data_IF_594773361425
#
_entry.id   IF_594773361425
#
_cell.length_a   1.000
_cell.length_b   1.000
_cell.length_c   1.000
_cell.angle_alpha   90.00
_cell.angle_beta   90.00
_cell.angle_gamma   90.00
#
_symmetry.space_group_name_H-M   'P 1'
#
loop_
_entity.id
_entity.type
_entity.pdbx_description
1 polymer ?
#
# COMPACT_ATOMS: atom_id res chain seq x y z
N UNK A 1 -15.78 22.58 3.02
CA UNK A 1 -16.29 22.39 1.17
C UNK A 1 -16.15 21.29 0.48
N UNK A 2 -14.60 20.34 0.94
CA UNK A 2 -14.27 19.03 0.25
C UNK A 2 -14.98 18.24 0.30
N UNK A 3 -15.40 17.80 2.00
CA UNK A 3 -16.50 16.85 1.63
C UNK A 3 -18.07 17.14 0.74
N UNK A 4 -18.14 18.12 0.81
CA UNK A 4 -19.48 18.60 -0.40
C UNK A 4 -19.16 18.30 -1.73
N UNK A 5 -17.86 18.26 -2.01
CA UNK A 5 -17.53 18.15 -3.13
C UNK A 5 -17.05 16.80 -3.96
N UNK A 6 -16.14 15.97 -2.71
CA UNK A 6 -16.91 14.96 -2.74
C UNK A 6 -18.04 13.85 -3.21
N UNK A 7 -18.83 14.74 -1.91
CA UNK A 7 -19.90 13.80 -1.78
C UNK A 7 -21.00 14.23 -3.16
N UNK A 8 -21.10 15.23 -3.77
CA UNK A 8 -21.14 15.31 -5.23
C UNK A 8 -20.86 14.80 -6.02
N UNK A 9 -19.77 14.67 -6.07
CA UNK A 9 -18.37 13.20 -7.02
C UNK A 9 -19.32 11.90 -6.54
N UNK A 10 -19.46 12.08 -5.44
CA UNK A 10 -20.36 10.38 -5.25
C UNK A 10 -21.72 10.17 -6.20
N UNK A 11 -22.59 11.16 -5.68
CA UNK A 11 -23.54 11.64 -6.68
C UNK A 11 -23.67 11.09 -7.82
N UNK A 12 -22.98 12.25 -9.05
CA UNK A 12 -22.66 12.37 -10.13
C UNK A 12 -22.37 10.89 -10.54
N UNK A 13 -21.66 10.37 -9.94
CA UNK A 13 -20.83 8.95 -10.31
C UNK A 13 -22.11 8.19 -10.20
N UNK A 14 -22.68 7.89 -9.39
CA UNK A 14 -24.05 7.00 -9.37
C UNK A 14 -25.02 7.24 -10.05
N UNK A 15 -25.23 8.35 -10.46
CA UNK A 15 -26.01 8.75 -11.79
C UNK A 15 -25.72 8.07 -12.96
N UNK A 16 -24.85 8.46 -13.24
CA UNK A 16 -23.55 8.33 -14.08
C UNK A 16 -23.63 6.63 -14.34
N UNK A 17 -23.75 5.99 -13.14
CA UNK A 17 -23.43 4.24 -13.17
C UNK A 17 -24.74 3.38 -12.95
N UNK A 18 -25.74 3.98 -13.05
CA UNK A 18 -27.18 3.64 -12.76
C UNK A 18 -27.81 2.98 -13.93
N UNK A 19 -26.94 4.16 -15.58
CA UNK A 19 -27.44 3.69 -16.90
C UNK A 19 -26.20 2.31 -17.31
N UNK A 20 -25.43 2.36 -16.72
CA UNK A 20 -24.24 1.48 -17.52
C UNK A 20 -23.75 0.06 -17.11
N UNK A 21 -24.42 -0.20 -16.05
CA UNK A 21 -24.60 -1.47 -15.23
C UNK A 21 -25.55 -2.52 -14.81
N UNK A 22 -25.03 -3.79 -14.58
CA UNK A 22 -26.48 -4.57 -13.82
C UNK A 22 -26.98 -3.64 -12.04
N UNK A 23 -28.19 -3.47 -11.94
CA UNK A 23 -28.72 -2.95 -10.84
C UNK A 23 -27.85 -3.02 -9.69
N UNK A 24 -27.40 -2.22 -8.54
CA UNK A 24 -26.93 -2.83 -7.61
C UNK A 24 -27.92 -3.38 -7.10
N UNK A 25 -27.43 -4.44 -6.24
CA UNK A 25 -28.34 -5.60 -5.82
C UNK A 25 -28.73 -4.53 -4.54
N UNK A 26 -29.83 -4.37 -4.57
CA UNK A 26 -31.08 -3.85 -3.11
C UNK A 26 -29.75 -3.74 -1.92
N UNK A 27 -29.64 -3.29 -1.11
CA UNK A 27 -29.10 -3.49 -0.23
C UNK A 27 -29.88 -4.42 0.85
N UNK A 28 -29.87 -5.47 1.32
CA UNK A 28 -30.74 -6.61 1.91
C UNK A 28 -30.70 -5.78 2.77
N UNK A 29 -31.86 -5.91 3.97
CA UNK A 29 -32.05 -5.17 5.01
C UNK A 29 -31.61 -5.40 6.19
N UNK A 30 -31.06 -6.58 6.06
CA UNK A 30 -30.12 -7.89 6.79
C UNK A 30 -28.95 -6.86 6.99
N UNK A 31 -28.62 -6.84 5.45
CA UNK A 31 -26.81 -6.04 5.96
C UNK A 31 -26.58 -4.68 6.18
N UNK A 32 -27.57 -3.50 5.87
CA UNK A 32 -27.87 -2.36 6.66
C UNK A 32 -28.03 -2.63 8.25
N UNK A 33 -28.83 -3.22 8.40
CA UNK A 33 -29.40 -3.76 10.08
C UNK A 33 -27.93 -4.45 10.61
N UNK A 34 -27.25 -5.23 10.30
CA UNK A 34 -26.15 -5.42 10.56
C UNK A 34 -24.67 -4.90 10.81
N UNK A 35 -24.56 -4.13 9.86
CA UNK A 35 -23.90 -2.78 9.82
C UNK A 35 -24.01 -1.81 11.10
N UNK A 36 -25.39 -1.15 11.23
CA UNK A 36 -25.96 -0.45 11.79
C UNK A 36 -25.65 -0.89 13.31
N UNK A 37 -26.11 -2.58 13.45
CA UNK A 37 -25.73 -3.58 14.53
C UNK A 37 -24.34 -3.27 15.63
N UNK A 38 -23.42 -3.31 14.08
CA UNK A 38 -21.46 -3.37 14.52
C UNK A 38 -21.31 -1.75 15.00
N UNK A 39 -21.55 -0.92 14.27
CA UNK A 39 -21.68 0.82 14.69
C UNK A 39 -21.71 0.66 16.20
N UNK A 40 -23.36 0.37 16.22
CA UNK A 40 -23.68 0.87 18.13
C UNK A 40 -23.36 -0.12 18.80
N UNK A 41 -22.16 -1.65 18.64
CA UNK A 41 -22.00 -2.08 19.12
C UNK A 41 -20.15 -1.52 19.24
N UNK A 42 -19.49 -1.06 18.45
CA UNK A 42 -18.77 -0.66 18.81
C UNK A 42 -18.27 0.84 19.34
N UNK A 43 -19.48 2.03 18.95
CA UNK A 43 -19.96 2.64 20.01
C UNK A 43 -19.66 2.55 21.56
N UNK A 44 -20.87 1.35 22.07
CA UNK A 44 -20.79 1.05 23.10
C UNK A 44 -19.30 0.74 23.99
N UNK A 45 -18.85 -0.12 22.86
CA UNK A 45 -17.19 -0.77 23.50
C UNK A 45 -16.43 0.64 23.84
N UNK A 46 -16.58 1.46 22.56
CA UNK A 46 -15.42 3.28 22.96
C UNK A 46 -16.23 3.62 23.80
N UNK A 47 -17.10 3.67 24.54
CA UNK A 47 -17.89 4.82 25.11
C UNK A 47 -17.23 4.10 26.55
N UNK A 48 -17.26 2.45 26.80
CA UNK A 48 -17.00 2.17 28.04
C UNK A 48 -15.95 1.68 28.02
N UNK A 49 -14.59 1.83 27.10
CA UNK A 49 -13.17 0.91 27.41
C UNK A 49 -12.38 2.11 26.35
N UNK A 50 -12.88 3.21 25.78
CA UNK A 50 -12.36 4.38 25.51
C UNK A 50 -11.51 5.33 26.05
N UNK A 51 -10.79 6.04 26.25
CA UNK A 51 -9.39 6.87 26.88
C UNK A 51 -10.68 8.01 27.44
N UNK A 52 -11.30 8.25 28.38
CA UNK A 52 -11.92 9.51 28.67
C UNK A 52 -11.90 10.57 28.58
N UNK A 53 -10.61 11.35 28.03
CA UNK A 53 -10.27 12.83 27.39
C UNK A 53 -10.73 12.93 26.45
N UNK A 54 -10.94 11.68 25.33
CA UNK A 54 -11.04 12.18 23.77
C UNK A 54 -12.57 11.13 23.54
N UNK A 55 -13.71 11.11 24.21
CA UNK A 55 -15.31 10.64 23.97
C UNK A 55 -15.61 11.11 22.88
N UNK A 56 -15.60 12.20 22.35
CA UNK A 56 -16.38 12.95 21.29
C UNK A 56 -15.31 12.57 19.71
N UNK A 57 -13.85 12.39 20.03
CA UNK A 57 -13.25 12.24 18.65
C UNK A 57 -13.74 10.56 18.38
N UNK A 58 -13.58 9.54 19.81
CA UNK A 58 -13.80 8.56 19.30
C UNK A 58 -15.59 8.10 18.81
N UNK A 59 -16.50 8.78 19.65
CA UNK A 59 -17.82 8.61 19.12
C UNK A 59 -18.11 9.53 17.13
N UNK A 60 -17.42 10.23 17.05
CA UNK A 60 -17.11 11.19 15.66
C UNK A 60 -16.41 9.70 14.28
N UNK A 61 -15.15 9.32 14.84
CA UNK A 61 -14.33 8.90 13.81
C UNK A 61 -15.53 6.99 13.84
N UNK A 62 -16.39 6.87 14.90
CA UNK A 62 -17.48 6.07 14.86
C UNK A 62 -18.69 6.10 13.75
N UNK A 63 -19.30 7.52 13.93
CA UNK A 63 -19.98 7.62 13.06
C UNK A 63 -19.86 8.07 11.72
N UNK A 64 -18.35 8.52 11.09
CA UNK A 64 -17.93 8.82 10.17
C UNK A 64 -18.14 7.37 9.33
N UNK A 65 -17.07 6.41 10.23
CA UNK A 65 -16.84 5.04 9.41
C UNK A 65 -17.87 4.55 9.13
N UNK A 66 -19.43 4.36 9.93
CA UNK A 66 -20.65 4.26 9.70
C UNK A 66 -21.18 4.79 8.48
N UNK A 67 -21.31 5.83 8.63
CA UNK A 67 -21.29 6.85 7.54
C UNK A 67 -20.80 6.57 5.97
N UNK A 68 -19.71 6.39 5.87
CA UNK A 68 -18.54 6.19 4.92
C UNK A 68 -19.30 4.76 4.35
N UNK A 69 -19.09 3.67 5.39
CA UNK A 69 -19.51 2.24 4.96
C UNK A 69 -20.77 2.65 4.11
N UNK A 70 -21.88 2.79 5.13
CA UNK A 70 -23.61 2.81 4.17
C UNK A 70 -23.52 3.24 2.91
N UNK A 71 -22.58 4.95 3.01
CA UNK A 71 -22.71 5.31 1.47
C UNK A 71 -21.56 4.84 0.15
N UNK A 72 -20.89 3.91 1.15
CA UNK A 72 -19.63 3.32 -0.22
C UNK A 72 -20.81 1.89 -0.62
N UNK A 73 -21.38 0.94 -0.17
CA UNK A 73 -22.49 0.21 -0.26
C UNK A 73 -23.27 0.76 -1.31
N UNK A 74 -24.37 1.66 -0.71
CA UNK A 74 -25.40 2.48 -1.31
C UNK A 74 -25.02 2.98 -2.86
N UNK A 75 -24.13 3.50 -2.93
CA UNK A 75 -23.63 4.33 -4.32
C UNK A 75 -22.96 3.49 -5.62
N UNK A 76 -22.44 2.60 -5.33
CA UNK A 76 -22.00 1.38 -5.98
C UNK A 76 -21.33 2.01 -7.10
N UNK A 77 -20.30 0.91 -7.99
CA UNK A 77 -19.15 1.60 -8.51
C UNK A 77 -18.08 1.51 -8.17
N UNK A 78 -16.70 1.91 -8.18
CA UNK A 78 -15.17 2.21 -7.65
C UNK A 78 -15.18 3.95 -6.89
N UNK A 79 -16.06 4.55 -7.62
CA UNK A 79 -15.53 6.06 -7.40
C UNK A 79 -16.33 6.40 -6.35
N UNK A 80 -17.66 5.99 -6.43
CA UNK A 80 -18.79 6.40 -5.01
C UNK A 80 -18.09 5.84 -3.30
N UNK A 81 -17.52 5.15 -3.64
CA UNK A 81 -17.04 4.49 -2.26
C UNK A 81 -15.24 5.12 -1.76
N UNK A 82 -14.78 5.54 -2.73
CA UNK A 82 -13.68 6.78 -2.93
C UNK A 82 -13.90 7.66 -2.14
N UNK A 83 -14.89 8.33 -3.07
CA UNK A 83 -15.27 9.57 -2.79
C UNK A 83 -15.74 10.30 -1.16
N UNK A 84 -16.84 9.12 -1.22
CA UNK A 84 -17.12 8.85 0.58
C UNK A 84 -16.33 8.58 1.45
N UNK A 85 -15.07 7.93 1.14
CA UNK A 85 -14.04 7.04 2.13
C UNK A 85 -13.42 9.31 2.26
N UNK A 86 -12.67 9.53 1.48
CA UNK A 86 -12.40 11.04 1.30
C UNK A 86 -13.30 12.23 1.82
N UNK A 87 -14.56 12.11 1.58
CA UNK A 87 -15.36 12.98 2.43
C UNK A 87 -14.97 12.81 4.11
N UNK A 88 -15.46 11.15 4.34
CA UNK A 88 -14.97 10.89 5.84
C UNK A 88 -13.82 11.21 6.24
N UNK A 89 -12.55 11.20 5.85
CA UNK A 89 -11.61 11.92 6.16
C UNK A 89 -11.55 13.35 6.41
N UNK A 90 -12.19 13.94 5.19
CA UNK A 90 -12.33 15.79 4.95
C UNK A 90 -12.87 15.67 6.77
N UNK A 91 -14.27 15.20 6.80
CA UNK A 91 -14.96 15.01 7.73
C UNK A 91 -14.96 15.13 9.55
N UNK A 92 -13.42 14.64 9.43
CA UNK A 92 -12.68 14.28 10.78
C UNK A 92 -12.09 15.98 11.34
N UNK A 93 -11.56 16.84 10.02
CA UNK A 93 -11.40 17.98 10.38
C UNK A 93 -12.87 19.66 10.84
N UNK A 94 -13.77 18.69 10.78
CA UNK A 94 -14.80 19.47 11.86
C UNK A 94 -15.05 19.07 13.17
N UNK A 95 -14.26 18.47 13.27
CA UNK A 95 -13.84 17.74 15.26
C UNK A 95 -13.05 18.94 15.46
N UNK A 96 -13.22 19.70 16.60
CA UNK A 96 -12.47 20.85 17.16
C UNK A 96 -11.28 19.77 17.93
N UNK A 97 -10.74 18.90 17.42
CA UNK A 97 -9.54 18.17 17.70
C UNK A 97 -8.38 18.33 17.06
N UNK A 98 -7.53 18.64 17.53
CA UNK A 98 -5.97 19.47 17.09
C UNK A 98 -5.23 18.54 15.90
N UNK A 99 -5.45 17.16 15.83
CA UNK A 99 -4.83 15.97 15.43
C UNK A 99 -6.14 15.06 15.24
N UNK A 100 -5.85 14.20 14.63
CA UNK A 100 -6.43 12.72 14.04
C UNK A 100 -6.11 11.61 15.45
N UNK A 101 -6.91 11.19 16.18
CA UNK A 101 -6.82 10.46 16.99
C UNK A 101 -6.14 9.03 16.55
N UNK A 102 -5.35 8.17 17.02
CA UNK A 102 -5.33 7.06 16.98
C UNK A 102 -6.39 5.73 16.84
N UNK A 103 -7.21 6.05 18.07
CA UNK A 103 -8.53 5.70 17.78
C UNK A 103 -9.51 6.00 16.82
N UNK A 104 -9.38 7.42 16.09
CA UNK A 104 -10.94 7.86 15.09
C UNK A 104 -10.35 6.99 14.14
N UNK A 105 -9.15 6.55 13.77
CA UNK A 105 -8.83 5.66 12.49
C UNK A 105 -8.81 4.10 13.19
N UNK A 106 -8.64 4.00 14.01
CA UNK A 106 -8.59 2.12 14.26
C UNK A 106 -10.23 1.75 14.30
N UNK A 107 -11.05 3.10 14.27
CA UNK A 107 -13.00 3.24 14.42
C UNK A 107 -13.22 2.91 12.85
N UNK A 108 -12.53 3.72 12.38
CA UNK A 108 -12.68 4.15 10.90
C UNK A 108 -12.31 2.61 10.16
N UNK A 109 -11.04 2.05 10.06
CA UNK A 109 -10.71 0.61 9.83
C UNK A 109 -11.75 -0.58 10.82
N UNK A 110 -11.77 -0.77 11.83
CA UNK A 110 -13.14 -0.98 12.64
C UNK A 110 -14.19 -1.83 11.86
N UNK A 111 -14.69 -0.32 11.96
CA UNK A 111 -16.10 -0.32 10.64
C UNK A 111 -15.76 -1.19 9.16
N UNK A 112 -14.59 -0.71 8.55
CA UNK A 112 -14.13 -1.59 7.67
C UNK A 112 -14.24 -3.28 7.58
N UNK A 113 -13.49 -3.58 8.24
CA UNK A 113 -13.40 -4.96 8.92
C UNK A 113 -14.84 -5.52 9.21
N UNK A 114 -15.63 -5.30 9.87
CA UNK A 114 -17.04 -5.39 9.90
C UNK A 114 -18.51 -5.45 8.84
N UNK A 115 -17.54 -4.47 8.07
CA UNK A 115 -18.02 -4.66 6.83
C UNK A 115 -17.28 -5.98 5.54
N UNK A 116 -15.98 -6.22 5.62
CA UNK A 116 -15.62 -7.19 5.52
C UNK A 116 -16.09 -8.61 5.37
N UNK A 117 -16.71 -8.88 6.64
CA UNK A 117 -17.06 -9.77 7.23
C UNK A 117 -18.12 -10.02 6.39
N UNK A 118 -18.89 -8.87 6.13
CA UNK A 118 -20.57 -9.29 5.62
C UNK A 118 -20.56 -9.04 3.81
N UNK A 119 -19.16 -8.76 3.29
CA UNK A 119 -18.58 -9.46 2.09
C UNK A 119 -19.24 -8.13 1.23
N UNK A 120 -18.74 -6.80 1.88
CA UNK A 120 -19.59 -5.09 1.49
C UNK A 120 -18.37 -4.98 0.78
N UNK A 121 -17.73 -5.23 -0.47
CA UNK A 121 -16.65 -4.43 -0.86
C UNK A 121 -16.36 -2.97 -0.79
N UNK A 122 -17.64 -1.94 -1.37
CA UNK A 122 -17.63 -0.96 -1.63
C UNK A 122 -17.83 -0.33 0.00
N UNK A 123 -17.99 -0.49 1.19
CA UNK A 123 -17.32 -0.22 2.18
C UNK A 123 -15.91 -0.48 2.94
N UNK A 124 -15.13 -1.19 2.25
CA UNK A 124 -14.37 -1.86 2.47
C UNK A 124 -13.23 -0.64 1.70
N UNK A 125 -13.84 -0.21 0.55
CA UNK A 125 -13.04 0.73 -0.11
C UNK A 125 -13.05 1.71 0.90
N UNK A 126 -14.22 2.70 0.76
CA UNK A 126 -14.43 3.40 1.58
C UNK A 126 -14.01 4.05 2.84
N UNK A 127 -13.73 2.68 3.85
CA UNK A 127 -13.36 2.68 5.31
C UNK A 127 -11.50 2.91 5.20
N UNK A 128 -11.55 2.43 3.91
CA UNK A 128 -9.69 2.22 3.72
C UNK A 128 -9.56 3.59 2.57
N UNK A 129 -9.95 4.08 1.83
CA UNK A 129 -9.44 5.67 1.53
C UNK A 129 -9.85 6.72 2.76
N UNK A 130 -10.86 6.62 3.83
CA UNK A 130 -10.58 7.32 4.65
C UNK A 130 -9.26 7.04 5.91
N UNK A 131 -9.06 5.93 5.90
CA UNK A 131 -8.24 5.33 6.41
C UNK A 131 -6.66 6.22 6.27
N UNK A 132 -6.59 6.05 4.86
CA UNK A 132 -5.37 6.60 4.34
C UNK A 132 -5.18 7.89 4.06
N UNK A 133 -6.35 8.34 3.93
CA UNK A 133 -6.46 10.11 4.11
C UNK A 133 -6.01 10.73 5.03
N UNK A 134 -6.51 10.19 6.07
CA UNK A 134 -6.42 10.61 7.34
C UNK A 134 -5.79 10.51 8.07
N UNK A 135 -5.14 9.32 7.73
CA UNK A 135 -3.42 9.38 7.87
C UNK A 135 -2.28 10.23 7.30
N UNK A 136 -2.82 10.55 6.21
CA UNK A 136 -1.91 11.75 4.88
C UNK A 136 -1.76 12.92 6.08
N UNK A 137 -3.25 13.25 6.25
CA UNK A 137 -3.86 14.55 7.09
C UNK A 137 -3.08 14.57 8.16
N UNK A 138 -3.02 13.70 9.13
CA UNK A 138 -1.95 13.37 10.47
C UNK A 138 -0.69 13.49 10.33
N UNK A 139 -0.14 13.16 9.43
CA UNK A 139 1.04 13.16 9.06
C UNK A 139 1.73 14.16 8.53
N UNK A 140 0.69 15.00 7.71
CA UNK A 140 0.84 16.41 6.94
C UNK A 140 0.75 17.15 8.32
N UNK A 141 0.26 17.17 8.91
CA UNK A 141 -0.06 18.32 10.07
C UNK A 141 1.23 18.29 11.19
N UNK A 142 1.59 17.13 11.57
CA UNK A 142 2.76 17.03 12.29
C UNK A 142 4.31 17.09 11.71
N UNK A 143 4.26 17.20 10.17
CA UNK A 143 5.48 17.84 9.35
C UNK A 143 5.88 19.23 9.06
N UNK A 144 4.51 19.60 9.16
CA UNK A 144 4.62 20.90 7.97
C UNK A 144 3.93 21.94 8.98
N UNK A 145 4.80 23.08 8.61
CA UNK A 145 4.87 24.22 9.71
C UNK A 145 3.31 25.07 8.73
N UNK A 146 2.33 24.40 8.40
CA UNK A 146 1.32 25.32 7.82
C UNK A 146 -0.12 24.53 8.28
N UNK A 147 -0.91 25.46 8.40
CA UNK A 147 -2.35 24.86 8.83
C UNK A 147 -2.94 23.99 7.45
N UNK A 148 -2.68 24.43 6.02
CA UNK A 148 -2.89 23.55 5.13
C UNK A 148 -2.74 22.09 4.87
N UNK A 149 -1.61 22.25 5.80
CA UNK A 149 -0.60 20.66 5.79
C UNK A 149 -1.50 19.12 6.74
N UNK A 150 -2.64 20.01 7.60
CA UNK A 150 -3.46 18.67 7.99
C UNK A 150 -4.63 18.51 7.19
N UNK A 151 -4.85 19.46 6.07
CA UNK A 151 -6.17 18.53 4.55
C UNK A 151 -5.48 18.16 3.52
N UNK A 152 -3.94 17.91 3.72
CA UNK A 152 -3.15 17.75 2.38
C UNK A 152 -3.90 16.16 1.67
N UNK A 153 -3.61 15.64 3.09
CA UNK A 153 -3.78 14.11 2.18
C UNK A 153 -5.70 14.11 1.86
N UNK A 154 -6.40 14.69 2.37
CA UNK A 154 -8.22 14.55 1.71
C UNK A 154 -7.78 15.70 0.38
N UNK A 155 -7.22 16.62 0.60
CA UNK A 155 -6.81 17.22 -0.70
C UNK A 155 -6.71 16.29 -2.08
N UNK A 156 -5.43 15.41 -2.14
CA UNK A 156 -5.26 14.54 -2.97
C UNK A 156 -5.98 13.79 -2.98
N UNK A 157 -6.61 12.77 -1.83
CA UNK A 157 -7.76 11.94 -1.87
C UNK A 157 -8.75 12.63 -3.19
N UNK A 158 -9.39 13.70 -3.09
CA UNK A 158 -9.94 14.34 -4.16
C UNK A 158 -9.66 14.13 -5.18
N UNK A 159 -7.99 15.06 -5.83
CA UNK A 159 -7.76 14.80 -6.77
C UNK A 159 -7.50 13.36 -7.37
N UNK A 160 -7.46 12.36 -6.54
CA UNK A 160 -7.59 10.93 -6.88
C UNK A 160 -9.24 10.61 -6.99
N UNK A 161 -10.72 10.85 -6.53
CA UNK A 161 -11.60 10.42 -6.75
C UNK A 161 -11.92 11.33 -7.93
N UNK A 162 -11.68 12.74 -8.77
CA UNK A 162 -11.62 13.51 -10.14
C UNK A 162 -10.88 12.69 -11.10
N UNK A 163 -9.59 12.21 -10.53
CA UNK A 163 -9.16 11.12 -11.59
C UNK A 163 -9.43 9.89 -12.00
N UNK A 164 -10.81 9.29 -11.00
CA UNK A 164 -11.14 7.74 -10.96
C UNK A 164 -12.13 8.38 -11.92
N UNK A 165 -12.94 9.15 -11.07
CA UNK A 165 -14.14 9.71 -12.17
C UNK A 165 -14.02 10.01 -13.55
N UNK A 166 -12.95 10.63 -14.30
CA UNK A 166 -12.08 11.35 -15.46
C UNK A 166 -12.46 9.80 -16.21
N UNK A 167 -11.19 8.83 -15.73
CA UNK A 167 -10.43 7.87 -16.23
C UNK A 167 -12.29 6.67 -16.43
N UNK A 168 -13.10 7.54 -15.86
CA UNK A 168 -14.64 5.98 -16.37
C UNK A 168 -15.03 6.72 -18.05
N UNK A 169 -14.42 7.62 -18.20
CA UNK A 169 -15.17 8.28 -19.74
C UNK A 169 -13.73 7.77 -20.63
N UNK A 170 -12.21 7.00 -20.28
CA UNK A 170 -11.92 7.14 -21.17
C UNK A 170 -12.29 5.72 -21.78
N UNK A 171 -11.81 5.58 -23.32
CA UNK A 171 -12.73 4.72 -24.35
C UNK A 171 -12.27 2.76 -23.88
N UNK A 172 -12.57 2.23 -24.06
CA UNK A 172 -12.20 0.49 -23.69
C UNK A 172 -10.89 -0.10 -24.70
N UNK A 173 -10.79 0.83 -25.98
CA UNK A 173 -9.89 0.93 -26.88
C UNK A 173 -8.27 1.41 -26.23
N UNK A 174 -8.92 2.33 -25.08
CA UNK A 174 -7.68 3.01 -24.42
C UNK A 174 -7.16 2.88 -23.13
N UNK A 175 -8.31 1.50 -22.34
CA UNK A 175 -8.16 0.88 -21.05
C UNK A 175 -6.72 1.08 -20.57
N UNK A 176 -5.38 1.24 -21.04
CA UNK A 176 -4.41 1.03 -21.15
C UNK A 176 -4.34 2.68 -20.43
N UNK A 177 -4.78 3.34 -20.76
CA UNK A 177 -4.77 5.31 -20.17
C UNK A 177 -4.99 5.38 -18.80
N UNK A 178 -6.06 4.79 -18.52
CA UNK A 178 -6.44 4.93 -17.10
C UNK A 178 -6.15 5.28 -16.18
N UNK A 179 -5.01 4.25 -15.81
CA UNK A 179 -4.04 4.56 -14.62
C UNK A 179 -3.02 5.74 -14.81
N UNK A 180 -2.68 6.19 -15.94
CA UNK A 180 -2.15 7.75 -16.41
C UNK A 180 -2.97 8.77 -15.81
N UNK A 181 -4.29 8.68 -16.54
CA UNK A 181 -5.36 9.31 -16.43
C UNK A 181 -5.24 9.85 -14.51
N UNK A 182 -5.84 8.71 -14.12
CA UNK A 182 -5.77 8.87 -13.00
C UNK A 182 -4.51 9.16 -12.10
N UNK A 183 -3.22 9.12 -12.11
CA UNK A 183 -2.04 9.40 -11.55
C UNK A 183 -1.80 11.07 -11.68
N UNK A 184 -2.40 11.59 -13.21
CA UNK A 184 -1.82 12.57 -13.73
C UNK A 184 -2.90 13.59 -13.06
N UNK A 185 -4.16 13.41 -12.86
CA UNK A 185 -5.46 14.03 -12.22
C UNK A 185 -4.88 13.98 -10.94
N UNK A 186 -4.91 13.07 -10.56
CA UNK A 186 -4.03 12.97 -8.80
C UNK A 186 -2.96 14.25 -8.57
N UNK A 187 -2.08 14.02 -9.53
CA UNK A 187 -0.98 14.93 -9.19
C UNK A 187 -1.26 16.59 -9.64
N UNK A 188 -2.33 16.45 -10.19
CA UNK A 188 -2.83 18.36 -10.57
C UNK A 188 -3.39 18.78 -9.13
N UNK A 189 -4.27 17.91 -8.54
CA UNK A 189 -4.60 17.50 -7.43
C UNK A 189 -4.04 17.99 -6.26
N UNK A 190 -3.01 17.49 -5.96
CA UNK A 190 -1.62 17.98 -5.29
C UNK A 190 -0.87 18.63 -5.47
N UNK A 191 -1.15 19.45 -6.98
CA UNK A 191 -0.13 20.96 -6.86
C UNK A 191 -0.67 21.83 -6.50
N UNK A 192 -2.51 21.63 -6.54
CA UNK A 192 -2.93 22.57 -5.99
C UNK A 192 -2.97 22.93 -4.35
N UNK A 193 -3.12 21.82 -3.58
CA UNK A 193 -3.13 21.35 -2.53
C UNK A 193 -1.58 21.60 -1.52
N UNK A 194 -0.17 21.16 -2.20
CA UNK A 194 0.62 21.85 -1.64
C UNK A 194 1.75 23.31 -1.87
N UNK A 195 0.78 24.09 -2.79
CA UNK A 195 0.69 25.45 -3.26
C UNK A 195 1.13 26.50 -2.06
N UNK A 196 0.11 26.02 -0.85
CA UNK A 196 0.67 26.97 0.17
C UNK A 196 1.16 26.84 1.35
N UNK A 197 1.93 25.59 1.21
CA UNK A 197 3.16 25.07 2.09
C UNK A 197 4.65 25.38 1.25
N UNK A 198 4.51 25.48 0.16
CA UNK A 198 5.91 26.08 -0.43
C UNK A 198 6.56 24.49 -0.33
N UNK A 199 6.53 23.68 -0.23
CA UNK A 199 6.90 22.30 -0.28
C UNK A 199 7.01 21.58 -1.87
N UNK A 200 8.30 21.51 -2.04
CA UNK A 200 7.96 20.77 -3.76
C UNK A 200 8.46 19.27 -3.25
N UNK A 201 8.99 19.31 -2.31
CA UNK A 201 8.99 17.55 -1.71
C UNK A 201 8.10 16.53 -1.68
N UNK A 202 6.97 17.52 -1.22
CA UNK A 202 5.79 16.63 -1.03
C UNK A 202 5.03 16.28 -2.39
N UNK A 203 5.37 17.04 -3.69
CA UNK A 203 4.56 17.24 -4.60
C UNK A 203 5.13 16.01 -5.64
N UNK A 204 7.12 16.15 -5.05
CA UNK A 204 7.89 15.11 -5.68
C UNK A 204 7.14 13.48 -5.17
N UNK A 205 6.90 13.56 -3.91
CA UNK A 205 6.56 12.05 -3.23
C UNK A 205 4.84 11.54 -4.09
N UNK A 206 4.40 12.63 -4.31
CA UNK A 206 3.16 12.62 -5.22
C UNK A 206 3.12 11.92 -6.20
N UNK A 207 4.10 12.65 -7.24
CA UNK A 207 4.52 12.05 -8.49
C UNK A 207 5.20 10.67 -8.37
N UNK A 208 5.94 10.71 -7.53
CA UNK A 208 6.77 9.39 -7.86
C UNK A 208 5.62 8.29 -6.87
N UNK A 209 4.94 8.45 -6.21
CA UNK A 209 3.74 7.51 -5.80
C UNK A 209 2.88 7.46 -7.26
N UNK A 210 2.15 8.23 -7.62
CA UNK A 210 1.50 8.16 -8.99
C UNK A 210 2.46 7.45 -9.82
N UNK A 211 3.62 7.02 -10.35
CA UNK A 211 4.50 6.91 -11.20
C UNK A 211 4.52 5.29 -10.62
N UNK A 212 4.58 4.96 -9.84
CA UNK A 212 4.77 3.45 -8.87
C UNK A 212 3.58 3.30 -9.28
N UNK A 213 2.23 3.41 -8.62
CA UNK A 213 1.07 3.13 -9.23
C UNK A 213 1.21 2.53 -11.14
N UNK A 214 1.24 3.36 -11.90
CA UNK A 214 1.31 2.72 -13.04
C UNK A 214 2.09 2.21 -13.27
N UNK A 215 3.40 2.23 -12.79
CA UNK A 215 4.80 0.99 -12.97
C UNK A 215 3.69 -0.44 -12.59
N UNK A 216 2.96 -0.32 -11.62
CA UNK A 216 3.02 -1.93 -10.75
C UNK A 216 1.37 -2.20 -11.57
N UNK A 217 0.39 -1.27 -12.28
CA UNK A 217 -0.71 -1.82 -13.25
C UNK A 217 -0.19 -2.37 -14.10
N UNK A 218 1.12 -2.49 -14.77
CA UNK A 218 1.54 -2.62 -16.59
C UNK A 218 2.45 -3.77 -15.73
N UNK A 219 3.08 -3.85 -14.54
CA UNK A 219 3.87 -5.25 -13.61
C UNK A 219 3.08 -6.01 -13.25
N UNK A 220 2.02 -5.85 -13.22
CA UNK A 220 1.05 -7.11 -12.43
C UNK A 220 -0.51 -7.27 -13.35
N UNK A 221 -0.73 -7.77 -14.02
CA UNK A 221 -2.04 -7.64 -14.90
C UNK A 221 -3.00 -8.55 -13.74
N UNK A 222 -4.29 -8.15 -13.70
CA UNK A 222 -5.94 -8.41 -12.46
C UNK A 222 -5.72 -10.07 -12.83
N UNK A 223 -5.86 -10.40 -14.24
CA UNK A 223 -6.20 -11.95 -14.19
C UNK A 223 -5.11 -12.98 -13.79
N UNK A 224 -3.34 -12.92 -14.12
CA UNK A 224 -2.40 -14.00 -14.07
C UNK A 224 -1.95 -13.37 -12.46
N UNK A 225 -1.99 -14.44 -12.09
CA UNK A 225 -1.47 -15.30 -10.49
C UNK A 225 0.22 -15.43 -10.41
N UNK A 226 0.93 -14.47 -10.67
CA UNK A 226 2.57 -14.19 -10.64
C UNK A 226 3.00 -13.72 -9.41
N UNK A 227 3.65 -14.47 -8.05
CA UNK A 227 4.16 -14.58 -7.31
C UNK A 227 5.75 -13.56 -7.47
N UNK A 228 6.06 -13.17 -8.26
CA UNK A 228 7.07 -12.74 -8.84
C UNK A 228 7.13 -11.43 -9.25
N UNK A 229 5.97 -11.15 -9.52
CA UNK A 229 5.46 -10.01 -10.09
C UNK A 229 4.77 -8.98 -8.88
N UNK A 230 4.06 -9.82 -8.27
CA UNK A 230 3.54 -9.62 -6.59
C UNK A 230 4.39 -9.13 -5.97
N UNK A 231 5.89 -9.41 -5.81
CA UNK A 231 6.97 -9.51 -4.77
C UNK A 231 7.93 -7.73 -5.33
N UNK A 232 7.71 -7.81 -6.70
CA UNK A 232 8.25 -6.71 -7.68
C UNK A 232 7.84 -5.35 -7.25
N UNK A 233 6.13 -5.72 -7.24
CA UNK A 233 5.32 -4.91 -7.14
C UNK A 233 5.12 -3.96 -5.75
N UNK A 234 5.33 -5.43 -4.74
CA UNK A 234 5.82 -4.57 -3.37
C UNK A 234 7.08 -4.29 -2.75
N UNK A 235 8.08 -4.29 -3.76
CA UNK A 235 9.44 -3.80 -3.66
C UNK A 235 9.24 -2.88 -3.96
N UNK A 236 8.51 -2.16 -5.27
CA UNK A 236 8.66 -0.72 -5.70
C UNK A 236 7.59 -0.11 -4.81
N UNK A 237 6.61 -0.52 -4.33
CA UNK A 237 5.89 -0.08 -3.50
C UNK A 237 6.52 0.83 -2.07
N UNK A 238 7.41 -0.57 -1.75
CA UNK A 238 8.32 0.18 -0.27
C UNK A 238 9.49 0.69 -1.05
N UNK A 239 10.22 0.67 -1.98
CA UNK A 239 11.09 1.91 -1.89
C UNK A 239 10.46 3.13 -2.41
N UNK A 240 9.35 3.05 -3.10
CA UNK A 240 8.94 4.54 -3.45
C UNK A 240 8.44 5.03 -1.95
N UNK A 241 8.24 4.65 -1.62
CA UNK A 241 8.13 5.40 0.37
C UNK A 241 8.97 5.33 0.74
N UNK A 242 10.59 4.51 0.64
CA UNK A 242 11.59 4.88 1.47
C UNK A 242 11.87 6.51 0.68
N UNK A 243 11.84 6.79 -0.54
CA UNK A 243 12.41 7.70 -0.94
C UNK A 243 11.27 9.24 -1.13
N UNK A 244 10.49 8.74 -0.89
CA UNK A 244 9.46 9.60 -0.10
C UNK A 244 9.27 9.99 1.08
N UNK A 245 9.56 9.30 1.86
CA UNK A 245 9.97 9.40 3.24
C UNK A 245 11.61 10.16 3.72
N UNK A 246 12.21 9.94 2.50
CA UNK A 246 13.49 10.76 2.69
C UNK A 246 13.57 12.44 1.90
N UNK A 247 12.57 12.25 1.63
CA UNK A 247 11.69 13.82 0.88
C UNK A 247 10.86 14.76 2.02
N UNK A 248 10.19 13.68 2.36
CA UNK A 248 8.91 14.68 2.99
C UNK A 248 8.43 13.72 4.58
N UNK A 249 9.66 13.05 4.92
CA UNK A 249 9.15 12.51 6.08
C UNK A 249 7.98 11.36 6.00
N UNK A 250 7.22 11.49 7.26
CA UNK A 250 6.30 10.51 7.14
C UNK A 250 4.78 11.18 6.06
N UNK A 251 4.65 12.38 6.12
CA UNK A 251 4.09 12.97 5.31
C UNK A 251 3.79 12.32 3.85
N UNK A 252 5.34 12.38 3.12
CA UNK A 252 6.41 12.42 1.76
C UNK A 252 5.30 10.96 1.96
N UNK A 253 5.66 10.26 2.59
CA UNK A 253 4.98 8.56 2.45
C UNK A 253 4.07 7.88 2.22
N UNK A 254 3.31 9.01 3.13
CA UNK A 254 1.42 8.87 3.21
C UNK A 254 0.87 9.39 1.79
N UNK A 255 1.54 10.51 1.37
CA UNK A 255 1.23 11.21 -0.09
C UNK A 255 1.42 9.85 -1.11
N UNK A 256 2.42 9.62 -1.23
CA UNK A 256 2.91 8.58 -2.16
C UNK A 256 1.77 7.45 -2.18
N UNK A 257 1.63 6.51 -0.64
CA UNK A 257 0.91 5.96 -0.68
C UNK A 257 -0.89 5.87 -1.19
N UNK A 258 -1.18 7.62 -0.53
CA UNK A 258 -2.82 7.94 -1.14
C UNK A 258 -2.79 7.89 -2.25
N UNK A 259 -1.42 8.37 -3.82
CA UNK A 259 -1.48 8.46 -5.27
C UNK A 259 -1.30 6.78 -5.72
N UNK A 260 -0.33 5.73 -5.06
CA UNK A 260 -0.26 4.55 -5.60
C UNK A 260 -1.47 3.88 -5.41
N UNK A 261 -2.65 4.09 -4.34
CA UNK A 261 -3.14 3.34 -4.04
C UNK A 261 -4.68 3.96 -5.06
N UNK A 262 -4.58 5.50 -5.77
CA UNK A 262 -5.23 6.11 -6.34
C UNK A 262 -5.35 5.08 -7.90
N UNK A 263 -4.62 5.50 -7.99
CA UNK A 263 -4.01 4.74 -9.25
C UNK A 263 -4.39 3.07 -9.20
N UNK A 264 -4.15 2.62 -8.44
CA UNK A 264 -4.55 1.00 -8.24
C UNK A 264 -5.63 0.81 -8.35
N UNK A 265 -6.17 1.49 -7.10
CA UNK A 265 -7.78 1.34 -6.77
C UNK A 265 -8.57 1.77 -8.06
N UNK A 266 -8.66 3.03 -8.46
CA UNK A 266 -9.15 3.81 -9.37
C UNK A 266 -9.24 3.10 -10.80
N UNK A 267 -8.22 2.08 -10.86
CA UNK A 267 -8.27 1.59 -12.30
C UNK A 267 -9.24 0.04 -12.29
N UNK A 268 -9.82 -0.09 -11.04
CA UNK A 268 -10.02 -1.35 -10.14
C UNK A 268 -8.83 -2.53 -10.81
N UNK A 269 -7.80 -2.21 -10.18
CA UNK A 269 -6.59 -3.28 -9.92
C UNK A 269 -6.49 -3.93 -8.46
N UNK A 270 -7.51 -4.73 -8.40
CA UNK A 270 -7.64 -4.98 -6.71
C UNK A 270 -6.06 -5.77 -6.20
N UNK A 271 -6.14 -7.02 -7.15
CA UNK A 271 -4.54 -7.83 -7.03
C UNK A 271 -3.20 -6.83 -6.97
N UNK A 272 -3.22 -5.63 -7.69
CA UNK A 272 -2.01 -5.01 -7.72
C UNK A 272 -2.29 -3.70 -6.49
N UNK A 273 -2.76 -3.39 -6.14
CA UNK A 273 -3.60 -2.93 -5.15
C UNK A 273 -3.08 -3.37 -3.45
N UNK A 274 -3.21 -4.93 -3.45
CA UNK A 274 -2.75 -5.84 -2.62
C UNK A 274 -1.18 -5.69 -2.48
N UNK A 275 -0.28 -5.40 -3.30
CA UNK A 275 0.95 -5.47 -3.16
C UNK A 275 1.36 -4.57 -2.29
N UNK A 276 0.88 -3.19 -1.83
CA UNK A 276 0.76 -2.04 -1.06
C UNK A 276 0.56 -2.14 0.21
N UNK A 277 0.14 -3.38 0.84
CA UNK A 277 0.13 -3.48 2.06
C UNK A 277 0.63 -3.38 2.85
N UNK A 278 2.20 -3.52 2.80
CA UNK A 278 3.10 -3.57 3.65
C UNK A 278 3.62 -1.67 3.52
N UNK A 279 3.53 -1.13 2.75
CA UNK A 279 3.79 0.23 2.75
C UNK A 279 2.24 1.18 3.76
N UNK A 280 0.82 0.40 3.17
CA UNK A 280 0.08 1.06 4.25
C UNK A 280 0.06 0.66 5.88
N UNK A 281 0.82 -0.49 5.90
CA UNK A 281 1.27 -0.62 7.40
C UNK A 281 2.48 0.09 8.04
N UNK A 282 3.26 0.50 7.47
CA UNK A 282 4.85 1.72 7.80
C UNK A 282 3.88 2.86 7.58
N UNK A 283 2.72 3.22 6.80
CA UNK A 283 2.26 4.78 7.08
C UNK A 283 1.21 4.88 8.39
N UNK A 284 0.53 3.78 8.65
CA UNK A 284 0.11 3.37 10.62
C UNK A 284 0.87 3.50 10.91
N UNK A 285 2.06 2.70 10.83
CA UNK A 285 3.30 2.47 12.34
C UNK A 285 3.70 4.12 12.00
N UNK A 286 4.21 4.74 11.14
CA UNK A 286 4.33 6.34 11.42
C UNK A 286 3.72 7.05 12.47
N UNK A 287 2.79 6.79 11.99
CA UNK A 287 1.42 7.82 12.83
C UNK A 287 1.38 7.31 14.09
N UNK A 288 1.13 6.00 14.31
CA UNK A 288 1.60 5.67 16.03
C UNK A 288 2.94 5.89 16.34
N UNK A 289 3.97 5.76 15.65
CA UNK A 289 5.31 6.42 16.63
C UNK A 289 4.93 8.12 16.47
N UNK A 290 4.52 8.95 15.88
CA UNK A 290 4.60 10.28 16.09
C UNK A 290 3.42 10.84 17.14
N UNK A 291 2.32 10.12 17.35
CA UNK A 291 2.08 10.00 18.07
C UNK A 291 2.20 9.49 19.60
N UNK A 292 2.66 8.66 19.99
CA UNK A 292 3.39 7.91 21.01
C UNK A 292 4.83 7.81 21.04
N UNK A 293 5.38 8.19 20.73
CA UNK A 293 7.01 8.17 20.84
C UNK A 293 7.40 7.21 21.68
N UNK A 294 6.51 7.32 23.15
CA UNK A 294 7.49 6.25 24.07
C UNK A 294 6.94 5.23 23.78
N UNK A 295 5.57 4.52 23.54
CA UNK A 295 5.43 3.47 22.99
C UNK A 295 5.90 3.21 21.65
N UNK A 296 6.29 3.79 21.04
CA UNK A 296 7.50 3.54 20.01
C UNK A 296 8.97 3.17 20.24
N UNK A 297 8.96 3.41 21.79
CA UNK A 297 10.63 2.87 21.75
C UNK A 297 10.72 1.32 22.05
N UNK A 298 9.88 0.58 22.12
CA UNK A 298 9.42 -0.71 21.97
C UNK A 298 9.47 -0.87 20.80
N UNK A 299 9.29 0.10 19.64
CA UNK A 299 9.60 -1.00 17.85
C UNK A 299 10.67 0.66 17.55
N UNK A 300 12.20 0.43 17.80
CA UNK A 300 12.81 1.92 17.88
C UNK A 300 13.32 1.45 16.07
N UNK A 301 13.91 2.66 15.78
CA UNK A 301 13.88 2.67 14.33
C UNK A 301 14.95 1.13 13.82
N UNK A 302 15.32 0.85 14.43
CA UNK A 302 16.48 -0.48 14.04
C UNK A 302 15.46 -1.48 14.09
N UNK A 303 13.94 -1.47 14.09
CA UNK A 303 13.48 -2.29 14.04
C UNK A 303 12.35 -2.26 13.10
N UNK A 304 12.31 -1.72 12.30
CA UNK A 304 11.40 -1.49 10.88
C UNK A 304 12.76 -2.08 9.86
N UNK A 305 13.76 -1.83 9.62
CA UNK A 305 14.40 -2.59 9.18
C UNK A 305 14.66 -4.67 9.17
N UNK A 306 14.50 -4.51 10.51
CA UNK A 306 13.97 -6.07 10.72
C UNK A 306 12.52 -6.81 10.44
N UNK A 307 11.28 -5.82 10.67
CA UNK A 307 10.00 -5.86 9.59
C UNK A 307 10.55 -6.12 8.44
N UNK A 308 11.16 -5.44 7.75
CA UNK A 308 11.40 -5.43 6.17
C UNK A 308 12.11 -6.48 5.87
N UNK A 309 12.80 -6.92 6.65
CA UNK A 309 13.66 -8.13 6.50
C UNK A 309 12.52 -9.43 7.10
N UNK A 310 11.98 -9.57 7.78
CA UNK A 310 10.93 -10.67 7.87
C UNK A 310 10.02 -10.60 6.51
N UNK A 311 9.95 -9.94 6.24
CA UNK A 311 8.85 -9.83 5.06
C UNK A 311 9.64 -10.09 3.76
N UNK A 312 10.88 -9.83 3.89
CA UNK A 312 11.79 -9.94 1.85
C UNK A 312 12.22 -11.85 2.63
N UNK A 313 12.63 -11.87 3.70
CA UNK A 313 12.82 -13.70 3.82
C UNK A 313 11.34 -14.03 3.81
N UNK A 314 10.33 -14.22 4.21
CA UNK A 314 8.95 -15.22 3.62
C UNK A 314 9.01 -14.54 2.31
N UNK A 315 9.14 -14.45 2.01
CA UNK A 315 8.93 -14.38 0.13
C UNK A 315 9.72 -14.21 -0.48
N UNK A 316 11.34 -14.13 -0.12
CA UNK A 316 12.43 -14.66 -1.06
C UNK A 316 12.89 -16.19 -1.65
N UNK A 317 12.62 -16.60 -0.86
CA UNK A 317 12.86 -18.12 -0.94
C UNK A 317 11.65 -18.92 -1.50
N UNK A 318 10.29 -18.29 -1.96
CA UNK A 318 9.49 -18.61 -2.96
C UNK A 318 9.31 -18.00 -4.60
N UNK A 319 10.25 -17.42 -4.39
CA UNK A 319 10.35 -16.78 -5.88
C UNK A 319 11.06 -17.57 -6.85
N UNK A 320 12.18 -18.32 -7.05
CA UNK A 320 13.03 -19.51 -7.33
C UNK A 320 11.78 -20.72 -7.69
N UNK A 321 11.38 -21.14 -6.67
CA UNK A 321 10.10 -22.16 -6.77
C UNK A 321 9.28 -21.99 -7.58
N UNK A 322 8.59 -20.58 -7.70
CA UNK A 322 7.27 -20.09 -8.38
C UNK A 322 7.78 -20.46 -9.64
N UNK A 323 9.23 -19.71 -10.30
CA UNK A 323 9.51 -19.45 -11.34
C UNK A 323 10.04 -20.89 -12.18
N UNK A 324 10.34 -21.73 -10.95
CA UNK A 324 10.56 -23.32 -11.86
C UNK A 324 9.11 -23.45 -11.94
N UNK A 325 8.55 -24.19 -11.49
CA UNK A 325 7.23 -24.45 -11.51
C UNK A 325 6.27 -23.99 -12.54
N UNK A 326 6.22 -22.91 -12.90
CA UNK A 326 5.60 -22.41 -14.10
C UNK A 326 6.34 -22.49 -15.60
N UNK A 327 7.93 -22.64 -15.60
CA UNK A 327 8.60 -22.51 -17.36
C UNK A 327 9.75 -23.90 -17.07
N UNK A 328 9.39 -24.85 -16.54
CA UNK A 328 10.39 -25.70 -16.47
C UNK A 328 11.89 -25.23 -16.05
N UNK A 329 13.01 -26.39 -15.05
CA UNK A 329 14.52 -26.70 -15.44
C UNK A 329 14.83 -26.10 -16.86
N UNK A 330 15.00 -24.66 -17.19
CA UNK A 330 15.29 -24.51 -19.50
C UNK A 330 16.55 -23.74 -18.85
N UNK A 331 17.56 -24.28 -18.46
CA UNK A 331 18.88 -24.24 -18.70
C UNK A 331 20.01 -23.23 -17.78
N UNK A 332 21.69 -23.53 -18.07
CA UNK A 332 22.42 -23.41 -16.89
C UNK A 332 22.59 -21.99 -17.05
N UNK A 333 21.64 -20.82 -17.87
CA UNK A 333 21.76 -19.55 -17.93
C UNK A 333 20.85 -19.14 -16.53
N UNK A 334 19.41 -19.73 -16.86
CA UNK A 334 18.36 -19.53 -15.17
C UNK A 334 18.94 -19.92 -14.21
N UNK A 335 19.83 -20.99 -14.15
CA UNK A 335 20.03 -21.68 -12.58
C UNK A 335 21.15 -20.51 -12.42
N UNK A 336 22.33 -20.45 -13.04
CA UNK A 336 23.26 -18.86 -12.88
C UNK A 336 22.88 -17.47 -12.06
N UNK A 337 21.60 -16.95 -12.95
CA UNK A 337 21.35 -15.79 -12.54
C UNK A 337 20.47 -16.26 -11.37
N UNK A 338 19.64 -17.40 -11.18
CA UNK A 338 19.24 -17.39 -9.88
C UNK A 338 20.27 -18.01 -8.82
N UNK A 339 21.25 -18.32 -8.75
CA UNK A 339 22.36 -18.39 -7.88
C UNK A 339 22.85 -16.92 -7.65
N UNK A 340 23.34 -16.37 -8.84
CA UNK A 340 23.44 -15.14 -8.36
C UNK A 340 22.62 -14.12 -7.45
N UNK A 341 21.28 -14.01 -7.93
CA UNK A 341 20.26 -13.58 -6.80
C UNK A 341 20.19 -13.45 -6.08
N UNK A 342 20.66 -15.36 -5.51
CA UNK A 342 20.51 -15.90 -4.39
C UNK A 342 21.48 -15.83 -3.56
N UNK A 343 22.85 -15.15 -4.11
CA UNK A 343 24.08 -14.99 -3.16
C UNK A 343 23.60 -13.51 -2.67
N UNK A 344 23.74 -12.42 -4.07
CA UNK A 344 23.50 -11.17 -3.63
C UNK A 344 22.29 -10.07 -2.75
N UNK A 345 21.17 -11.21 -2.85
CA UNK A 345 20.01 -10.47 -1.90
C UNK A 345 20.73 -10.55 -0.42
N UNK A 346 21.41 -11.57 0.12
CA UNK A 346 21.86 -11.81 1.39
C UNK A 346 22.97 -10.31 1.73
N UNK A 347 23.57 -10.67 0.87
CA UNK A 347 24.49 -9.07 0.70
C UNK A 347 23.84 -7.93 0.97
N UNK A 348 22.80 -7.82 0.20
CA UNK A 348 22.44 -6.63 -0.25
C UNK A 348 21.15 -6.29 0.90
N UNK A 349 20.70 -7.52 1.59
CA UNK A 349 19.87 -6.64 3.10
C UNK A 349 21.02 -6.09 4.15
N UNK A 350 22.52 -7.39 3.99
CA UNK A 350 22.75 -6.97 4.88
C UNK A 350 23.22 -5.35 5.24
N UNK A 351 23.64 -5.09 4.14
CA UNK A 351 24.73 -3.34 3.84
C UNK A 351 23.37 -2.66 3.65
N UNK A 352 22.17 -2.65 3.20
CA UNK A 352 21.26 -1.71 3.21
C UNK A 352 20.40 -1.78 4.41
N UNK A 353 20.22 -2.92 5.26
CA UNK A 353 19.05 -2.96 6.15
C UNK A 353 19.93 -3.00 7.77
N UNK A 354 21.59 -3.24 7.37
CA UNK A 354 21.85 -3.29 8.76
C UNK A 354 21.90 -4.14 9.10
N UNK A 355 22.71 -4.82 10.40
CA UNK A 355 22.29 -6.08 11.18
C UNK A 355 20.98 -6.21 11.80
N UNK A 356 20.10 -5.28 11.78
CA UNK A 356 18.71 -5.51 12.33
C UNK A 356 17.95 -5.92 11.27
N UNK A 357 18.17 -5.62 10.39
CA UNK A 357 17.31 -6.28 9.31
C UNK A 357 17.96 -7.71 8.33
N UNK A 358 19.18 -8.05 9.04
CA UNK A 358 19.87 -9.11 8.43
C UNK A 358 19.19 -10.15 9.42
N UNK A 359 19.14 -10.02 10.77
CA UNK A 359 18.50 -10.77 11.58
C UNK A 359 16.90 -11.19 11.41
N UNK A 360 15.90 -10.23 10.86
CA UNK A 360 14.65 -10.14 10.43
C UNK A 360 14.49 -11.23 9.12
N UNK A 361 15.55 -10.78 8.39
CA UNK A 361 15.91 -11.49 7.17
C UNK A 361 15.74 -13.10 7.45
N UNK A 362 16.66 -13.22 8.12
CA UNK A 362 16.76 -14.98 8.79
C UNK A 362 15.73 -14.92 9.42
N UNK A 363 14.75 -14.41 10.32
CA UNK A 363 13.28 -14.96 11.15
C UNK A 363 12.34 -14.97 10.05
N UNK A 364 12.71 -13.98 8.76
CA UNK A 364 11.88 -14.39 7.81
C UNK A 364 11.76 -15.51 6.92
N UNK A 365 13.05 -15.85 7.02
CA UNK A 365 13.87 -17.17 5.77
C UNK A 365 12.86 -18.32 6.69
N UNK A 366 12.83 -18.35 7.87
CA UNK A 366 11.87 -19.60 8.75
C UNK A 366 10.83 -19.72 8.66
N UNK A 367 9.53 -18.37 7.93
CA UNK A 367 8.36 -18.24 7.44
C UNK A 367 7.71 -18.83 6.13
N UNK A 368 8.74 -18.51 5.47
CA UNK A 368 8.99 -19.00 4.08
C UNK A 368 8.36 -20.10 3.86
N UNK A 369 8.53 -21.64 4.76
CA UNK A 369 7.97 -22.55 4.54
C UNK A 369 6.60 -22.42 5.35
N UNK A 370 6.00 -21.96 6.26
CA UNK A 370 4.77 -21.84 6.66
C UNK A 370 3.86 -21.09 5.32
N UNK A 371 4.66 -19.94 4.49
CA UNK A 371 4.22 -19.53 3.32
C UNK A 371 3.68 -20.23 2.25
N UNK A 372 4.26 -21.21 2.03
CA UNK A 372 4.36 -22.38 1.12
C UNK A 372 3.44 -23.52 1.47
N UNK A 373 3.86 -23.67 2.80
CA UNK A 373 2.44 -24.74 3.15
C UNK A 373 1.00 -24.04 3.31
N UNK A 374 1.20 -22.71 3.44
CA UNK A 374 -0.59 -22.26 2.90
C UNK A 374 -0.97 -22.20 1.67
N UNK A 375 0.31 -22.48 0.72
CA UNK A 375 -0.46 -22.28 -0.69
C UNK A 375 -0.52 -23.84 -0.99
N UNK A 376 -0.68 -24.51 -0.18
CA UNK A 376 -0.78 -26.18 -0.25
C UNK A 376 0.38 -26.74 -1.31
N UNK A 377 1.36 -26.48 -1.52
CA UNK A 377 2.66 -27.07 -2.25
C UNK A 377 3.30 -28.15 -1.44
N UNK A 378 3.89 -29.34 -2.03
CA UNK A 378 4.65 -29.98 -1.62
C UNK A 378 6.18 -30.08 -1.71
N UNK A 379 6.50 -29.02 -2.39
CA UNK A 379 7.67 -28.82 -2.71
C UNK A 379 8.77 -28.69 -1.38
N UNK A 380 9.83 -29.34 -1.08
CA UNK A 380 10.93 -28.91 0.08
C UNK A 380 11.73 -27.53 -0.50
N UNK A 381 11.97 -27.19 -1.98
CA UNK A 381 12.15 -26.41 -2.47
C UNK A 381 12.74 -24.75 -1.76
N UNK A 382 11.53 -24.15 -1.85
CA UNK A 382 12.16 -22.82 -0.60
C UNK A 382 12.29 -23.21 0.53
N UNK A 383 11.95 -24.17 1.46
CA UNK A 383 12.68 -24.62 2.46
C UNK A 383 14.33 -25.16 2.17
N UNK A 384 14.59 -25.24 1.23
CA UNK A 384 16.53 -25.77 1.09
C UNK A 384 16.97 -23.82 0.55
N UNK A 385 16.03 -23.48 -0.29
CA UNK A 385 16.44 -22.12 -0.71
C UNK A 385 16.50 -20.95 0.49
N UNK A 386 15.72 -21.03 1.67
CA UNK A 386 15.63 -20.42 2.74
C UNK A 386 16.86 -20.98 3.94
N UNK A 387 17.32 -22.00 3.97
CA UNK A 387 18.25 -22.48 4.72
C UNK A 387 19.70 -22.09 4.07
N UNK A 388 19.77 -22.23 2.80
CA UNK A 388 21.08 -21.56 1.74
C UNK A 388 21.23 -19.86 2.13
N UNK A 389 20.16 -19.20 2.05
CA UNK A 389 19.67 -18.06 2.22
C UNK A 389 20.41 -17.55 3.84
N UNK A 390 20.13 -18.42 4.66
CA UNK A 390 20.19 -17.85 6.29
C UNK A 390 21.19 -18.31 6.50
N UNK A 391 22.09 -19.18 5.84
CA UNK A 391 23.42 -19.31 6.15
C UNK A 391 24.75 -18.62 5.32
N UNK A 392 24.45 -17.95 4.00
CA UNK A 392 24.79 -16.83 3.34
C UNK A 392 24.79 -15.86 4.24
N UNK A 393 23.34 -15.18 4.92
CA UNK A 393 23.17 -14.09 5.72
C UNK A 393 23.92 -13.58 6.69
N UNK A 394 24.48 -15.43 7.63
CA UNK A 394 24.95 -15.72 8.94
C UNK A 394 26.86 -15.65 8.49
N UNK A 395 27.18 -16.09 7.37
CA UNK A 395 28.10 -15.70 7.20
C UNK A 395 28.99 -13.96 6.08
N UNK A 396 27.95 -13.56 5.87
CA UNK A 396 28.13 -12.58 4.84
C UNK A 396 28.07 -11.50 6.50
N UNK A 397 27.09 -11.27 7.33
CA UNK A 397 26.92 -10.64 7.87
C UNK A 397 28.34 -10.44 8.88
N UNK A 398 29.44 -11.37 9.05
CA UNK A 398 30.46 -10.93 10.13
C UNK A 398 31.43 -10.24 8.80
N UNK A 399 31.55 -10.67 7.66
CA UNK A 399 31.91 -9.90 6.54
C UNK A 399 31.97 -8.59 6.26
N UNK A 400 30.66 -8.17 6.09
CA UNK A 400 29.78 -7.11 5.82
C UNK A 400 29.86 -5.86 6.70
N UNK A 401 30.45 -6.71 7.95
CA UNK A 401 30.32 -5.49 9.46
C UNK A 401 30.41 -3.88 9.28
N UNK A 402 31.15 -3.84 8.66
CA UNK A 402 32.00 -1.97 8.48
C UNK A 402 31.06 -1.84 7.32
N UNK A 403 30.73 -2.49 6.27
CA UNK A 403 29.93 -1.82 5.41
C UNK A 403 28.74 -1.41 5.47
N UNK A 404 28.12 -2.51 6.80
CA UNK A 404 26.53 -1.81 7.21
C UNK A 404 26.64 -0.07 7.85
N UNK A 405 27.57 0.15 8.22
CA UNK A 405 27.73 1.34 9.01
C UNK A 405 27.97 2.94 8.45
N UNK A 406 28.13 2.22 6.43
CA UNK A 406 28.00 3.45 5.46
C UNK A 406 27.43 4.77 5.68
N UNK A 407 27.62 6.01 5.30
CA UNK A 407 26.92 6.88 5.86
C UNK A 407 25.70 7.03 4.64
N UNK A 408 24.80 7.81 4.90
CA UNK A 408 23.36 7.93 4.22
C UNK A 408 23.69 8.09 2.82
N UNK A 409 24.67 8.76 2.64
CA UNK A 409 24.52 9.26 1.28
C UNK A 409 25.77 8.14 0.01
N UNK A 410 26.34 7.31 0.32
CA UNK A 410 26.71 6.29 0.27
C UNK A 410 26.14 5.22 0.27
N UNK A 411 25.11 4.88 1.16
CA UNK A 411 24.17 3.78 1.21
C UNK A 411 23.12 3.75 0.01
N UNK A 412 22.81 5.43 -0.89
CA UNK A 412 22.12 5.55 -1.51
C UNK A 412 22.48 5.72 -2.96
N UNK A 413 23.88 5.64 -3.21
CA UNK A 413 24.57 5.47 -4.02
C UNK A 413 24.58 3.90 -4.14
N UNK A 414 24.89 3.64 -3.27
CA UNK A 414 25.03 1.89 -3.41
C UNK A 414 23.29 1.39 -3.78
N UNK A 415 22.76 1.73 -3.56
CA UNK A 415 21.22 1.12 -3.22
C UNK A 415 20.93 1.46 -4.79
N UNK A 416 21.03 2.48 -5.72
CA UNK A 416 21.23 3.03 -7.19
C UNK A 416 22.18 2.16 -7.95
N UNK A 417 23.46 2.03 -7.41
CA UNK A 417 24.04 0.67 -8.61
C UNK A 417 23.09 -0.62 -8.50
N UNK A 418 23.53 -1.20 -6.78
CA UNK A 418 22.91 -2.23 -6.69
C UNK A 418 21.68 -2.90 -7.44
N UNK A 419 20.30 -1.60 -6.84
CA UNK A 419 19.42 -1.79 -7.47
C UNK A 419 19.09 -1.71 -8.97
N UNK A 420 19.50 -1.08 -9.57
CA UNK A 420 19.85 -1.28 -11.06
C UNK A 420 20.39 -2.52 -11.13
N UNK A 421 21.85 -3.25 -11.00
CA UNK A 421 22.36 -4.73 -11.11
C UNK A 421 20.76 -5.47 -11.10
N UNK A 422 20.09 -5.46 -9.78
CA UNK A 422 19.25 -6.23 -9.82
C UNK A 422 18.01 -6.10 -10.61
N UNK A 423 17.29 -5.02 -11.13
CA UNK A 423 16.61 -4.96 -12.28
C UNK A 423 17.39 -5.12 -13.89
N UNK A 424 18.68 -5.21 -13.86
CA UNK A 424 19.27 -6.01 -14.82
C UNK A 424 19.00 -7.41 -15.14
N UNK A 425 19.41 -7.86 -13.76
CA UNK A 425 19.25 -9.47 -13.82
C UNK A 425 17.88 -10.10 -13.85
N UNK A 426 17.15 -8.83 -13.30
CA UNK A 426 15.54 -9.46 -13.14
C UNK A 426 14.73 -9.20 -14.79
N UNK A 427 15.59 -8.77 -15.48
CA UNK A 427 15.04 -8.15 -17.25
C UNK A 427 16.00 -9.64 -17.93
N UNK A 428 17.14 -9.58 -17.61
CA UNK A 428 17.66 -10.99 -17.91
C UNK A 428 17.16 -12.49 -17.60
N UNK A 429 16.70 -12.33 -16.89
CA UNK A 429 15.80 -13.66 -16.47
C UNK A 429 14.36 -13.60 -16.89
N UNK A 430 13.72 -12.68 -16.91
CA UNK A 430 12.87 -12.47 -17.67
C UNK A 430 12.84 -12.53 -19.77
N UNK A 431 13.84 -12.37 -19.72
CA UNK A 431 14.37 -12.69 -21.29
C UNK A 431 15.04 -13.96 -21.46
N UNK A 432 15.33 -14.68 -21.01
CA UNK A 432 15.94 -16.07 -20.90
C UNK A 432 14.66 -17.23 -20.46
N UNK A 433 13.37 -16.36 -19.86
CA UNK A 433 12.55 -16.90 -19.46
C UNK A 433 11.16 -17.31 -20.81
N UNK A 434 11.50 -16.24 -22.31
CA UNK A 434 10.54 -16.60 -22.81
C UNK A 434 9.78 -18.09 -22.96
N UNK A 435 8.86 -18.35 -23.32
CA UNK A 435 8.31 -19.18 -23.51
C UNK A 435 8.70 -19.83 -25.04
N UNK A 436 9.30 -21.02 -25.55
CA UNK A 436 9.42 -20.71 -26.73
C UNK A 436 7.90 -21.22 -27.64
N UNK A 437 7.80 -20.51 -28.90
CA UNK A 437 6.23 -20.54 -29.56
C UNK A 437 6.25 -22.24 -29.34
N UNK A 438 5.01 -22.27 -28.79
CA UNK A 438 4.51 -23.57 -29.23
C UNK A 438 4.20 -23.47 -30.82
N UNK A 439 4.95 -23.76 -31.62
CA UNK A 439 4.92 -24.43 -33.40
C UNK A 439 3.54 -24.85 -32.70
N UNK A 440 2.16 -24.53 -33.52
CA UNK A 440 1.16 -25.23 -33.26
C UNK A 440 1.36 -25.97 -35.32
N UNK A 441 1.45 -27.35 -34.77
CA UNK A 441 1.78 -27.72 -36.21
C UNK A 441 0.53 -28.25 -36.89
N UNK A 442 0.54 -27.20 -38.19
CA UNK A 442 -0.92 -27.11 -38.61
C UNK A 442 -1.26 -28.69 -39.46
#
# INVERSE_FOLDING_TARGET
MFSLIALALAFLSFIAFRGRGPAPARPEAVRIGALVAITALSCILASRYGPSEDSGGVVAGLVIGAVVALGGELFGGIVAPLAVGVAGAAALHFLKTPLISSAQLALICGVGLGTLALGIEGAVIASLAAAVCAAADGLGALHANAPAAAVVGTMVGLGAVVGTFLAMYVPDRLIALKPVVIGAVTVAGAFFATRPLSETAMLVAVGLGALAGVVVYFVLPEEEADAVRIGLSTVIAIGVATIAFGLAKGAGMALALVTMAAVLLGSNHRRAFLTVGPLVGLVLYRLLREQHPDLSRALDIGQHYAMLGVALGAVVPLLPSDWLSRRGWRGAAGAFLWSVLALGFPALVVVMLGGKGAVGFVAGLGLSGLCQALRRERSLMPLAVAAGLSATTVALLGWLRDSADLSRDEKVHLFAYTGGGLVVIAALLALVSRPAKVEVAS
#
